data_IF_590221230040
#
_entry.id   IF_590221230040
#
_cell.length_a   1.000
_cell.length_b   1.000
_cell.length_c   1.000
_cell.angle_alpha   90.00
_cell.angle_beta   90.00
_cell.angle_gamma   90.00
#
_symmetry.space_group_name_H-M   'P 1'
#
loop_
_entity.id
_entity.type
_entity.pdbx_description
1 polymer ?
#
# COMPACT_ATOMS: atom_id res chain seq x y z
N UNK A 1 -3.63 18.61 31.39
CA UNK A 1 -2.59 18.67 30.84
C UNK A 1 -2.07 17.33 29.95
N UNK A 2 -1.65 17.76 28.50
CA UNK A 2 -1.90 16.76 27.52
C UNK A 2 -0.19 16.82 27.56
N UNK A 3 0.38 15.78 28.01
CA UNK A 3 1.33 15.22 28.18
C UNK A 3 2.36 15.46 26.75
N UNK A 4 3.45 16.53 26.67
CA UNK A 4 4.41 16.45 25.28
C UNK A 4 4.83 15.51 24.62
N UNK A 5 5.02 14.36 25.63
CA UNK A 5 5.44 13.28 25.17
C UNK A 5 5.43 12.74 23.78
N UNK A 6 4.12 12.34 23.33
CA UNK A 6 3.74 11.32 21.99
C UNK A 6 4.07 11.96 20.79
N UNK A 7 4.05 13.38 20.23
CA UNK A 7 4.24 14.72 19.50
C UNK A 7 5.96 14.28 19.17
N UNK A 8 6.93 14.13 20.14
CA UNK A 8 8.15 14.17 20.07
C UNK A 8 8.60 13.17 19.31
N UNK A 9 8.14 11.88 20.16
CA UNK A 9 8.46 10.70 19.70
C UNK A 9 7.95 10.25 17.97
N UNK A 10 6.57 10.22 18.08
CA UNK A 10 6.10 10.00 16.65
C UNK A 10 6.82 11.02 15.73
N UNK A 11 7.14 12.16 15.72
CA UNK A 11 8.62 12.88 14.87
C UNK A 11 9.77 12.12 14.74
N UNK A 12 10.45 11.86 15.91
CA UNK A 12 11.40 11.32 16.11
C UNK A 12 11.36 9.65 15.33
N UNK A 13 9.96 8.85 15.80
CA UNK A 13 9.88 7.31 14.48
C UNK A 13 9.71 8.13 13.29
N UNK A 14 9.06 9.02 12.41
CA UNK A 14 9.08 9.89 11.39
C UNK A 14 9.89 9.90 10.53
N UNK A 15 11.27 10.57 11.40
CA UNK A 15 12.55 10.58 10.50
C UNK A 15 13.39 10.11 10.73
N UNK A 16 13.23 8.59 11.48
CA UNK A 16 13.73 7.31 11.67
C UNK A 16 13.76 6.59 10.63
N UNK A 17 12.32 6.63 10.41
CA UNK A 17 11.36 5.74 9.26
C UNK A 17 12.25 6.14 7.90
N UNK A 18 12.13 7.62 7.72
CA UNK A 18 12.68 8.12 6.37
C UNK A 18 14.06 8.39 6.22
N UNK A 19 15.12 8.38 7.08
CA UNK A 19 16.52 8.22 6.98
C UNK A 19 16.31 6.50 6.92
N UNK A 20 15.98 5.66 7.38
CA UNK A 20 15.89 4.65 7.15
C UNK A 20 15.22 3.86 5.88
N UNK A 21 14.60 4.26 5.42
CA UNK A 21 13.84 4.04 4.10
C UNK A 21 14.32 4.57 3.02
N UNK A 22 15.72 5.90 3.41
CA UNK A 22 16.46 6.77 2.01
C UNK A 22 17.88 5.42 2.18
N UNK A 23 18.15 5.31 3.26
CA UNK A 23 19.52 3.38 2.66
C UNK A 23 19.15 2.71 3.02
N UNK A 24 17.59 2.12 2.64
CA UNK A 24 17.13 1.08 2.35
C UNK A 24 17.21 1.27 0.64
N UNK A 25 16.85 1.89 0.17
CA UNK A 25 16.64 2.36 -1.72
C UNK A 25 18.08 1.31 -1.74
N UNK A 26 19.11 1.76 -2.16
CA UNK A 26 20.11 1.33 -2.69
C UNK A 26 20.67 -0.06 -2.46
N UNK A 27 20.48 -0.66 -1.28
CA UNK A 27 20.81 -2.10 -1.18
C UNK A 27 19.24 -2.76 -1.64
N UNK A 28 18.13 -2.35 -1.74
CA UNK A 28 17.18 -2.91 -2.27
C UNK A 28 17.32 -3.12 -3.93
N UNK A 29 17.70 -1.91 -4.37
CA UNK A 29 17.73 -1.79 -5.89
C UNK A 29 18.63 -3.06 -6.06
N UNK A 30 20.11 -2.92 -5.58
CA UNK A 30 20.89 -4.28 -5.42
C UNK A 30 20.09 -5.64 -5.77
N UNK A 31 19.78 -5.87 -4.68
CA UNK A 31 18.94 -7.33 -4.61
C UNK A 31 17.69 -7.25 -5.95
N UNK A 32 17.14 -6.35 -6.10
CA UNK A 32 16.10 -6.43 -7.54
C UNK A 32 17.03 -6.91 -8.54
N UNK A 33 17.94 -6.08 -8.46
CA UNK A 33 18.91 -6.42 -9.94
C UNK A 33 19.64 -7.84 -10.15
N UNK A 34 19.91 -8.34 -8.68
CA UNK A 34 20.55 -9.44 -8.34
C UNK A 34 19.86 -10.63 -8.74
N UNK A 35 18.42 -10.61 -8.44
CA UNK A 35 17.15 -11.21 -8.70
C UNK A 35 16.92 -11.27 -9.96
N UNK A 36 17.26 -10.59 -10.64
CA UNK A 36 16.19 -10.07 -12.62
C UNK A 36 15.16 -10.10 -12.71
N UNK A 37 14.78 -9.05 -11.25
CA UNK A 37 13.41 -8.43 -11.01
C UNK A 37 13.09 -7.28 -12.00
N UNK A 38 13.25 -7.55 -13.20
CA UNK A 38 12.82 -6.77 -13.86
C UNK A 38 12.81 -7.00 -15.67
N UNK A 39 11.74 -6.22 -16.36
CA UNK A 39 11.42 -6.78 -17.94
C UNK A 39 12.55 -7.67 -18.90
N UNK A 40 12.07 -8.52 -18.93
CA UNK A 40 12.99 -9.59 -20.39
C UNK A 40 12.40 -8.50 -21.55
N UNK A 41 13.35 -8.23 -22.12
CA UNK A 41 13.34 -7.13 -22.97
C UNK A 41 12.70 -7.66 -24.29
N UNK A 42 11.49 -7.09 -24.87
CA UNK A 42 10.97 -7.42 -26.57
C UNK A 42 11.94 -6.32 -27.28
N UNK A 43 12.64 -6.51 -28.18
CA UNK A 43 13.57 -5.78 -29.10
C UNK A 43 12.59 -5.19 -30.07
N UNK A 44 11.48 -5.25 -30.25
CA UNK A 44 10.41 -4.56 -31.19
C UNK A 44 9.69 -3.46 -30.91
N UNK A 45 10.30 -2.37 -29.51
CA UNK A 45 9.83 -0.93 -29.62
C UNK A 45 10.60 0.39 -30.32
N UNK A 46 9.54 1.30 -30.60
CA UNK A 46 9.86 2.67 -31.07
C UNK A 46 10.80 3.02 -29.96
N UNK A 47 12.15 4.00 -30.56
CA UNK A 47 13.08 4.19 -29.82
C UNK A 47 12.98 5.45 -28.75
N UNK A 48 11.45 6.26 -28.69
CA UNK A 48 11.33 6.94 -27.58
C UNK A 48 11.01 6.83 -26.81
N UNK A 49 10.71 5.17 -26.21
CA UNK A 49 10.42 4.56 -25.39
C UNK A 49 11.58 3.84 -24.25
N UNK A 50 12.81 4.01 -24.59
CA UNK A 50 13.99 3.54 -24.10
C UNK A 50 14.61 4.58 -22.96
N UNK A 51 13.82 5.74 -22.93
CA UNK A 51 14.55 6.55 -21.23
C UNK A 51 13.70 5.56 -20.33
N UNK A 52 12.73 4.51 -19.93
CA UNK A 52 12.46 3.77 -19.22
C UNK A 52 13.15 2.23 -19.16
N UNK A 53 14.68 2.49 -19.68
CA UNK A 53 15.08 1.39 -19.59
C UNK A 53 15.93 1.05 -18.06
N UNK A 54 15.58 -0.35 -17.81
CA UNK A 54 16.17 -0.69 -16.23
C UNK A 54 15.50 -0.35 -15.09
N UNK A 55 14.29 0.55 -15.39
CA UNK A 55 13.71 0.29 -13.95
C UNK A 55 12.92 -0.82 -13.55
N UNK A 56 12.82 -1.24 -12.51
CA UNK A 56 12.36 -2.62 -12.06
C UNK A 56 10.93 -2.37 -12.41
N UNK A 57 9.93 -3.11 -13.48
CA UNK A 57 8.36 -3.22 -13.65
C UNK A 57 7.73 -3.13 -12.15
N UNK A 58 7.94 -3.32 -11.11
CA UNK A 58 7.48 -3.81 -9.85
C UNK A 58 7.75 -2.79 -9.05
N UNK A 59 7.89 -1.79 -9.58
CA UNK A 59 7.85 -0.27 -8.81
C UNK A 59 7.57 -0.31 -7.29
N UNK A 60 6.37 -0.94 -7.00
CA UNK A 60 5.66 -0.77 -5.73
C UNK A 60 6.60 -1.88 -4.71
N UNK A 61 7.12 -2.72 -5.58
CA UNK A 61 7.93 -3.44 -4.40
C UNK A 61 8.79 -2.55 -3.49
N UNK A 62 9.67 -1.46 -3.99
CA UNK A 62 10.21 -0.61 -3.63
C UNK A 62 9.80 0.02 -2.14
N UNK A 63 8.45 0.27 -2.44
CA UNK A 63 7.69 0.85 -1.54
C UNK A 63 7.76 0.03 -0.57
N UNK A 64 6.48 -0.95 -1.18
CA UNK A 64 5.78 -2.26 0.07
C UNK A 64 6.76 -2.55 0.74
N UNK A 65 8.39 -3.47 0.34
CA UNK A 65 9.16 -3.76 1.06
C UNK A 65 9.66 -3.29 2.15
N UNK A 66 10.48 -2.11 2.04
CA UNK A 66 10.75 -0.95 3.19
C UNK A 66 9.82 -1.26 4.37
N UNK A 67 8.86 -0.43 3.70
CA UNK A 67 7.30 0.04 4.47
C UNK A 67 6.83 -1.53 5.41
N UNK A 68 6.69 -2.64 5.16
CA UNK A 68 6.74 -3.88 5.87
C UNK A 68 7.75 -4.18 6.55
N UNK A 69 9.05 -3.82 6.56
CA UNK A 69 10.09 -4.12 7.19
C UNK A 69 10.16 -3.15 8.32
N UNK A 70 10.38 -1.76 7.86
CA UNK A 70 10.56 -0.81 9.10
C UNK A 70 8.88 -1.02 9.87
N UNK A 71 7.40 -1.03 9.59
CA UNK A 71 6.78 -1.17 10.41
C UNK A 71 6.69 -2.74 11.29
N UNK A 72 7.46 -3.68 11.11
CA UNK A 72 7.45 -4.50 11.54
C UNK A 72 8.61 -4.61 12.89
N UNK A 73 9.70 -3.92 12.17
CA UNK A 73 10.77 -3.65 13.00
C UNK A 73 10.49 -2.76 13.75
N UNK A 74 10.29 -1.84 13.83
CA UNK A 74 9.65 -0.65 14.97
C UNK A 74 8.48 -0.69 15.97
N UNK A 75 7.21 -1.60 15.49
CA UNK A 75 6.45 -2.75 16.11
C UNK A 75 6.02 -3.91 16.84
N UNK A 76 7.69 -4.50 16.74
CA UNK A 76 7.93 -5.67 17.25
C UNK A 76 7.43 -5.73 18.48
N UNK A 77 7.96 -4.79 19.20
CA UNK A 77 7.80 -4.87 21.13
C UNK A 77 6.35 -4.86 21.42
N UNK A 78 5.62 -4.14 20.50
CA UNK A 78 3.98 -4.02 20.44
C UNK A 78 3.68 -5.52 20.01
N UNK A 79 3.82 -5.81 18.63
CA UNK A 79 3.31 -6.98 18.27
C UNK A 79 3.44 -8.25 18.87
N UNK A 80 4.80 -8.59 19.46
CA UNK A 80 5.47 -9.68 20.44
C UNK A 80 4.62 -9.44 21.86
N UNK A 81 4.21 -8.54 22.29
CA UNK A 81 3.15 -8.10 23.35
C UNK A 81 2.07 -8.18 23.23
N UNK A 82 1.36 -8.69 21.88
CA UNK A 82 -0.28 -8.31 21.37
C UNK A 82 -1.16 -7.52 22.20
N UNK A 83 -0.44 -6.24 21.89
CA UNK A 83 -0.86 -5.29 22.93
C UNK A 83 -2.18 -4.68 21.87
N UNK A 84 -3.15 -3.59 22.18
CA UNK A 84 -4.04 -2.39 21.45
C UNK A 84 -3.12 -2.50 20.28
N UNK A 85 -1.98 -1.77 20.80
CA UNK A 85 -1.39 -0.74 19.17
C UNK A 85 -1.24 -1.70 18.31
N UNK A 86 -0.54 -2.76 18.43
CA UNK A 86 -0.34 -4.40 17.75
C UNK A 86 -0.82 -4.51 16.58
N UNK A 87 -1.98 -4.75 17.47
CA UNK A 87 -2.95 -4.94 16.63
C UNK A 87 -3.84 -4.05 15.37
N UNK A 88 -3.47 -2.79 16.07
CA UNK A 88 -4.30 -1.53 15.06
C UNK A 88 -3.36 -1.43 13.77
N UNK A 89 -1.97 -1.62 13.92
CA UNK A 89 -1.13 -1.83 12.44
C UNK A 89 -1.08 -2.99 11.86
N UNK A 90 -1.40 -4.31 12.17
CA UNK A 90 -1.19 -5.14 11.53
C UNK A 90 -1.98 -5.13 10.53
N UNK A 91 -3.67 -4.71 10.63
CA UNK A 91 -4.70 -4.36 9.61
C UNK A 91 -4.30 -3.74 8.73
N UNK A 92 -4.04 -2.56 8.27
CA UNK A 92 -3.88 -1.34 7.56
C UNK A 92 -2.31 -2.66 6.82
N UNK A 93 -1.15 -2.83 6.87
CA UNK A 93 -0.33 -4.08 7.06
C UNK A 93 -0.62 -5.19 6.41
N UNK A 94 -1.53 -5.92 6.40
CA UNK A 94 -2.29 -6.49 5.68
C UNK A 94 -2.88 -5.97 4.50
N UNK A 95 -3.62 -5.20 4.71
CA UNK A 95 -4.43 -4.61 3.36
C UNK A 95 -3.49 -3.97 2.58
N UNK A 96 -2.11 -3.31 2.72
CA UNK A 96 -1.48 -2.52 1.95
C UNK A 96 -0.57 -4.42 1.27
N UNK A 97 -0.23 -5.62 1.61
CA UNK A 97 0.56 -6.58 1.51
C UNK A 97 -0.64 -6.99 0.65
N UNK A 98 -2.16 -7.37 0.66
CA UNK A 98 -3.29 -7.46 -0.24
C UNK A 98 -3.31 -7.48 -1.49
N UNK A 99 -3.21 -5.86 -1.58
CA UNK A 99 -3.13 -4.55 -2.41
C UNK A 99 -1.92 -4.92 -3.34
N UNK A 100 -0.93 -5.02 -2.56
CA UNK A 100 0.32 -4.80 -3.22
C UNK A 100 0.85 -6.57 -4.27
N UNK A 101 0.06 -7.48 -3.51
CA UNK A 101 0.50 -8.81 -4.27
C UNK A 101 -1.01 -8.77 -5.43
N UNK A 102 -2.13 -8.08 -5.23
CA UNK A 102 -3.17 -8.13 -6.47
C UNK A 102 -2.53 -7.40 -7.33
N UNK A 103 -2.00 -6.41 -7.09
CA UNK A 103 -1.18 -5.07 -8.50
C UNK A 103 -0.13 -6.44 -8.92
N UNK A 104 1.11 -6.79 -7.61
CA UNK A 104 2.26 -7.84 -8.40
C UNK A 104 1.43 -9.01 -9.60
N UNK A 105 0.10 -9.47 -9.25
CA UNK A 105 -0.82 -10.60 -10.07
C UNK A 105 -0.68 -10.06 -11.57
N UNK A 106 -1.50 -8.84 -11.35
CA UNK A 106 -1.73 -8.07 -12.39
C UNK A 106 -0.81 -7.40 -13.68
N UNK A 107 0.34 -7.29 -12.69
CA UNK A 107 1.35 -6.93 -13.68
C UNK A 107 2.07 -8.56 -14.04
N UNK A 108 2.41 -8.87 -13.28
CA UNK A 108 2.44 -10.86 -13.95
C UNK A 108 1.93 -11.12 -15.26
N UNK A 109 0.62 -10.92 -14.85
CA UNK A 109 -0.54 -11.30 -15.90
C UNK A 109 -0.22 -10.55 -17.21
N UNK A 110 -0.01 -9.47 -17.21
CA UNK A 110 0.23 -8.65 -17.96
C UNK A 110 1.76 -8.77 -18.37
N UNK A 111 2.68 -9.40 -18.08
CA UNK A 111 4.51 -9.78 -18.72
C UNK A 111 4.26 -11.07 -19.21
N UNK A 112 3.17 -12.02 -18.96
CA UNK A 112 3.42 -13.72 -19.61
C UNK A 112 1.87 -13.78 -20.76
N UNK A 113 0.95 -12.35 -20.77
CA UNK A 113 0.14 -12.49 -21.72
C UNK A 113 0.52 -12.43 -23.31
N UNK A 114 0.61 -13.24 -23.99
CA UNK A 114 0.52 -12.83 -25.77
C UNK A 114 0.00 -11.29 -26.06
N UNK A 115 -0.93 -10.72 -25.42
CA UNK A 115 -1.54 -8.95 -25.65
C UNK A 115 -0.79 -7.96 -24.98
N UNK A 116 -0.28 -8.74 -23.38
CA UNK A 116 0.40 -7.55 -23.03
C UNK A 116 -1.00 -6.97 -21.61
N UNK A 117 -2.08 -7.76 -21.81
CA UNK A 117 -3.30 -6.88 -21.17
C UNK A 117 -3.14 -8.19 -19.74
N UNK A 118 -3.31 -7.26 -18.58
CA UNK A 118 -2.96 -7.97 -17.21
C UNK A 118 -4.41 -8.64 -16.93
N UNK A 119 -4.99 -8.74 -15.58
CA UNK A 119 -5.67 -9.26 -15.01
C UNK A 119 -7.50 -8.82 -16.22
N UNK A 120 -8.19 -10.06 -16.42
CA UNK A 120 -9.59 -9.21 -16.41
C UNK A 120 -10.19 -7.93 -15.49
N UNK A 121 -10.73 -7.14 -16.15
CA UNK A 121 -10.94 -5.66 -15.16
C UNK A 121 -12.19 -5.97 -14.10
N UNK A 122 -12.72 -7.30 -14.88
CA UNK A 122 -13.72 -7.40 -13.91
C UNK A 122 -13.48 -8.31 -12.88
N UNK A 123 -13.06 -9.38 -12.74
CA UNK A 123 -11.71 -9.83 -11.50
C UNK A 123 -10.80 -9.39 -11.08
N UNK A 124 -10.11 -8.20 -11.34
CA UNK A 124 -9.52 -7.17 -10.92
C UNK A 124 -10.45 -6.70 -9.97
N UNK A 125 -11.50 -6.21 -10.45
CA UNK A 125 -11.92 -5.46 -9.62
C UNK A 125 -12.83 -6.42 -8.49
N UNK A 126 -13.59 -7.17 -8.70
CA UNK A 126 -14.02 -8.63 -7.78
C UNK A 126 -13.73 -8.89 -6.30
N UNK A 127 -11.65 -8.95 -6.81
CA UNK A 127 -10.95 -8.97 -6.16
C UNK A 127 -10.90 -8.22 -5.15
N UNK A 128 -10.63 -6.82 -5.48
CA UNK A 128 -10.15 -5.36 -5.12
C UNK A 128 -11.45 -5.62 -3.76
N UNK A 129 -12.53 -5.72 -4.28
CA UNK A 129 -13.70 -5.48 -3.68
C UNK A 129 -13.63 -6.32 -2.22
N UNK A 130 -13.71 -7.67 -2.72
CA UNK A 130 -13.28 -8.67 -1.36
C UNK A 130 -12.57 -8.59 -0.31
N UNK A 131 -11.34 -7.83 -1.05
CA UNK A 131 -10.19 -7.46 0.12
C UNK A 131 -10.58 -6.32 0.94
N UNK A 132 -11.30 -4.95 -0.07
CA UNK A 132 -11.72 -3.78 1.12
C UNK A 132 -12.73 -4.35 1.72
N UNK A 133 -13.77 -5.26 1.43
CA UNK A 133 -14.50 -6.24 2.66
C UNK A 133 -14.31 -6.65 3.74
N UNK A 134 -13.68 -7.24 3.44
CA UNK A 134 -12.09 -7.86 4.38
C UNK A 134 -11.59 -6.96 5.22
N UNK A 135 -10.71 -5.78 4.69
CA UNK A 135 -10.48 -4.76 5.46
C UNK A 135 -11.42 -4.15 6.16
N UNK A 136 -12.60 -3.49 5.98
CA UNK A 136 -13.52 -2.90 6.73
C UNK A 136 -14.31 -3.45 7.25
N UNK A 137 -14.40 -4.94 6.96
CA UNK A 137 -15.11 -5.85 8.45
C UNK A 137 -14.56 -5.88 9.31
N UNK A 138 -12.61 -5.99 9.54
CA UNK A 138 -11.72 -6.12 10.75
C UNK A 138 -11.64 -4.68 11.02
N UNK A 139 -11.91 -3.61 10.33
CA UNK A 139 -12.13 -2.21 11.06
C UNK A 139 -13.01 -2.40 11.93
N UNK A 140 -14.05 -2.45 11.53
CA UNK A 140 -15.42 -3.02 12.48
C UNK A 140 -15.19 -3.64 13.83
N UNK A 141 -15.13 -4.94 13.28
CA UNK A 141 -15.12 -6.21 14.71
C UNK A 141 -14.00 -6.09 15.42
N UNK A 142 -12.85 -6.26 14.35
CA UNK A 142 -11.53 -6.37 15.22
C UNK A 142 -10.94 -5.08 15.80
N UNK A 143 -10.86 -4.00 14.98
CA UNK A 143 -10.69 -2.66 15.98
C UNK A 143 -11.05 -1.85 16.48
N UNK A 144 -12.69 -2.26 16.81
CA UNK A 144 -14.18 -1.26 16.81
C UNK A 144 -13.53 -0.15 16.73
N UNK A 145 -13.69 0.32 15.60
CA UNK A 145 -13.30 1.73 14.91
C UNK A 145 -14.52 2.08 14.26
N UNK A 146 -15.78 1.88 14.49
CA UNK A 146 -16.91 1.93 13.12
C UNK A 146 -17.45 3.70 13.16
N UNK A 147 -16.87 4.67 13.67
CA UNK A 147 -16.97 5.72 14.13
C UNK A 147 -16.68 6.67 12.28
N UNK A 148 -17.55 7.87 12.26
CA UNK A 148 -16.93 9.01 11.23
C UNK A 148 -17.15 10.06 11.81
N UNK A 149 -16.01 10.75 11.91
CA UNK A 149 -15.72 11.61 12.22
C UNK A 149 -15.91 13.03 11.49
N UNK A 150 -16.94 13.78 11.37
CA UNK A 150 -17.05 14.60 10.56
C UNK A 150 -16.38 16.19 10.51
N UNK A 151 -15.22 16.57 10.38
CA UNK A 151 -15.04 18.48 10.42
C UNK A 151 -16.60 19.39 10.58
N UNK A 152 -16.08 19.86 11.90
CA UNK A 152 -16.65 20.60 12.32
C UNK A 152 -18.51 19.82 12.88
N UNK A 153 -18.56 18.46 13.48
CA UNK A 153 -19.53 17.97 14.12
C UNK A 153 -18.58 17.23 15.26
N UNK A 154 -18.83 17.96 16.35
CA UNK A 154 -18.53 17.15 17.83
C UNK A 154 -18.72 15.73 18.11
N UNK A 155 -19.50 15.49 17.47
CA UNK A 155 -19.82 14.19 17.92
C UNK A 155 -19.65 13.20 16.64
N UNK A 156 -18.93 12.07 16.99
CA UNK A 156 -18.78 10.94 16.03
C UNK A 156 -20.25 10.03 15.55
N UNK A 157 -20.27 10.20 14.46
CA UNK A 157 -21.38 9.15 13.33
C UNK A 157 -21.28 7.61 13.69
N UNK A 158 -22.45 7.24 14.52
CA UNK A 158 -22.43 5.88 14.02
C UNK A 158 -23.13 5.12 12.96
N UNK A 159 -22.70 4.81 12.47
CA UNK A 159 -23.34 4.14 10.86
C UNK A 159 -23.76 2.56 10.79
N UNK A 160 -23.16 1.87 12.21
CA UNK A 160 -23.80 0.51 12.15
C UNK A 160 -23.06 -0.19 10.72
N UNK A 161 -24.06 -1.24 10.60
CA UNK A 161 -23.69 -1.96 9.40
C UNK A 161 -23.28 -1.35 8.00
N UNK A 162 -24.25 0.15 7.91
CA UNK A 162 -23.55 0.93 6.67
C UNK A 162 -22.06 1.57 6.88
N UNK A 163 -21.39 1.43 7.83
CA UNK A 163 -19.43 1.57 7.77
C UNK A 163 -19.06 0.64 6.68
N UNK A 164 -19.77 -1.04 6.86
CA UNK A 164 -18.55 -1.65 5.78
C UNK A 164 -18.54 -1.19 4.50
N UNK A 165 -19.94 -1.23 4.06
CA UNK A 165 -19.75 -0.90 2.20
C UNK A 165 -19.21 0.54 2.32
N UNK A 166 -19.15 1.34 3.49
CA UNK A 166 -18.68 2.65 3.02
C UNK A 166 -17.46 2.61 3.09
N UNK A 167 -16.98 1.86 3.94
CA UNK A 167 -15.00 1.81 4.16
C UNK A 167 -14.86 1.26 3.10
N UNK A 168 -15.06 -0.33 2.25
CA UNK A 168 -15.36 -0.85 1.22
C UNK A 168 -14.81 -0.32 -0.37
N UNK A 169 -16.02 0.77 0.13
CA UNK A 169 -16.23 1.83 -1.41
C UNK A 169 -14.86 2.64 -1.03
N UNK A 170 -14.75 3.49 -0.29
CA UNK A 170 -13.92 4.47 -0.02
C UNK A 170 -12.16 3.62 -0.79
N UNK A 171 -12.20 2.59 -0.01
CA UNK A 171 -10.56 1.73 -0.48
C UNK A 171 -10.79 1.44 -1.71
N UNK A 172 -11.83 1.24 -2.18
CA UNK A 172 -11.66 0.30 -3.43
C UNK A 172 -11.23 1.92 -4.68
N UNK A 173 -12.45 2.68 -4.20
CA UNK A 173 -12.20 3.81 -5.00
C UNK A 173 -10.77 4.99 -4.99
N UNK A 174 -10.35 4.99 -3.61
CA UNK A 174 -8.79 5.10 -3.64
C UNK A 174 -8.12 4.74 -4.54
N UNK A 175 -7.64 2.99 -4.01
CA UNK A 175 -7.16 1.97 -5.46
C UNK A 175 -7.16 2.71 -6.75
N UNK A 176 -8.23 2.72 -6.97
CA UNK A 176 -8.64 2.88 -8.49
C UNK A 176 -7.96 4.27 -8.70
N UNK A 177 -8.47 5.07 -7.95
CA UNK A 177 -7.91 6.58 -8.47
C UNK A 177 -6.48 6.78 -8.44
N UNK A 178 -5.59 6.23 -7.10
CA UNK A 178 -4.21 5.96 -7.82
C UNK A 178 -3.42 5.93 -8.45
N UNK A 179 -4.06 4.17 -9.18
CA UNK A 179 -3.80 3.61 -10.00
C UNK A 179 -4.01 4.01 -11.54
N UNK A 180 -5.37 5.37 -11.88
CA UNK A 180 -5.33 6.12 -12.76
C UNK A 180 -4.49 6.82 -13.33
N UNK A 181 -3.88 7.84 -11.71
CA UNK A 181 -3.11 9.05 -11.74
C UNK A 181 -1.54 8.51 -11.82
N UNK A 182 -1.19 7.38 -12.14
CA UNK A 182 0.46 7.04 -12.02
C UNK A 182 0.71 6.81 -13.40
N UNK A 183 0.01 7.61 -14.42
CA UNK A 183 0.16 7.49 -15.76
C UNK A 183 2.01 8.33 -16.48
N UNK A 184 2.12 9.05 -15.09
CA UNK A 184 2.97 10.12 -15.19
C UNK A 184 3.80 9.94 -14.21
N UNK A 185 5.09 9.77 -14.61
CA UNK A 185 6.30 9.38 -14.18
C UNK A 185 6.51 10.54 -12.27
N UNK A 186 5.95 10.03 -11.53
CA UNK A 186 6.79 10.22 -10.05
C UNK A 186 5.12 11.06 -9.63
N UNK A 187 4.34 11.01 -10.75
CA UNK A 187 3.07 11.92 -9.85
C UNK A 187 1.62 11.45 -8.74
N UNK A 188 1.82 9.82 -8.46
CA UNK A 188 1.23 9.05 -8.13
C UNK A 188 1.93 9.09 -6.80
N UNK A 189 3.34 9.11 -6.83
CA UNK A 189 4.40 9.28 -5.13
C UNK A 189 4.08 10.51 -4.34
N UNK A 190 3.97 11.47 -5.55
CA UNK A 190 4.11 12.69 -4.91
C UNK A 190 2.07 13.04 -4.27
N UNK A 191 1.29 12.51 -4.87
CA UNK A 191 0.12 13.01 -4.60
C UNK A 191 -1.01 12.00 -3.81
N UNK A 192 -0.01 10.52 -3.49
CA UNK A 192 -0.46 9.53 -2.35
C UNK A 192 0.35 9.30 -1.39
#
# INVERSE_FOLDING_TARGET
>A
MITPAPTTLALGLAALSFVLTVIWGEPLLQILRHFKVGKIIRVDGPQRHFSKLGTPTMGGVMIVLPVTFMTLLLNAGWIVGMSMMGRSVLLPLGVLLGFALLGAVDDWAGLRGRKGEGLRPRTKFGLQVALALLAAYGLQHYLQVPELLIPGIPQPLSLGWWYIPLAAFIIVATSNAVNLTDGLDGLAGLIA
#
